data_IF_691076137991
#
_entry.id   IF_691076137991
#
_cell.length_a   1.000
_cell.length_b   1.000
_cell.length_c   1.000
_cell.angle_alpha   90.00
_cell.angle_beta   90.00
_cell.angle_gamma   90.00
#
_symmetry.space_group_name_H-M   'P 1'
#
loop_
_entity.id
_entity.type
_entity.pdbx_description
1 polymer ?
#
# COMPACT_ATOMS: atom_id res chain seq x y z
N UNK A 1 -3.13 19.84 18.19
CA UNK A 1 -1.39 19.50 18.13
C UNK A 1 -1.46 19.53 19.42
N UNK A 2 -0.60 18.34 20.09
CA UNK A 2 -0.25 18.20 21.35
C UNK A 2 0.83 18.94 22.56
N UNK A 3 0.35 19.31 23.57
CA UNK A 3 1.28 20.48 23.84
C UNK A 3 2.46 19.38 24.98
N UNK A 4 2.84 18.47 24.53
CA UNK A 4 3.99 17.22 24.85
C UNK A 4 5.30 17.95 23.83
N UNK A 5 6.24 17.93 24.69
CA UNK A 5 7.44 18.30 23.87
C UNK A 5 8.10 17.39 23.48
N UNK A 6 8.27 17.06 21.75
CA UNK A 6 9.20 16.35 21.20
C UNK A 6 8.06 15.18 20.56
N UNK A 7 6.61 15.59 21.03
CA UNK A 7 5.83 14.73 20.42
C UNK A 7 5.94 13.94 19.12
N UNK A 8 5.92 14.78 17.61
CA UNK A 8 6.35 14.58 16.45
C UNK A 8 8.12 13.54 16.71
N UNK A 9 8.33 13.70 17.42
CA UNK A 9 9.65 12.69 17.35
C UNK A 9 9.73 11.70 17.55
N UNK A 10 8.62 11.26 18.42
CA UNK A 10 7.63 10.04 19.15
C UNK A 10 6.65 9.10 17.84
N UNK A 11 6.10 10.33 17.38
CA UNK A 11 5.15 9.56 15.95
C UNK A 11 6.68 9.28 15.03
N UNK A 12 7.40 9.91 14.80
CA UNK A 12 8.14 9.90 13.57
C UNK A 12 8.95 8.02 14.14
N UNK A 13 9.29 7.70 15.76
CA UNK A 13 10.00 7.06 15.75
C UNK A 13 8.93 5.51 16.06
N UNK A 14 7.65 5.30 15.89
CA UNK A 14 6.15 4.65 15.66
C UNK A 14 6.46 3.77 14.54
N UNK A 15 6.17 5.23 13.82
CA UNK A 15 6.06 5.26 12.33
C UNK A 15 7.29 4.33 12.13
N UNK A 16 8.13 4.18 12.25
CA UNK A 16 9.89 3.54 11.66
C UNK A 16 9.74 2.00 12.56
N UNK A 17 9.35 1.80 13.45
CA UNK A 17 8.62 0.72 14.34
C UNK A 17 7.75 -0.16 13.48
N UNK A 18 6.56 0.43 12.92
CA UNK A 18 5.99 -0.04 12.14
C UNK A 18 6.13 -0.46 11.08
N UNK A 19 7.11 0.19 10.22
CA UNK A 19 7.55 -0.59 9.00
C UNK A 19 8.64 -1.50 9.03
N UNK A 20 9.08 -1.27 10.05
CA UNK A 20 10.33 -2.72 10.69
C UNK A 20 9.36 -3.49 11.27
N UNK A 21 8.80 -3.95 11.69
CA UNK A 21 7.33 -4.83 12.03
C UNK A 21 6.73 -5.23 10.36
N UNK A 22 6.39 -4.50 9.57
CA UNK A 22 5.72 -4.94 7.95
C UNK A 22 6.48 -5.81 7.74
N UNK A 23 7.63 -5.25 7.60
CA UNK A 23 9.13 -5.77 6.79
C UNK A 23 9.02 -7.28 7.37
N UNK A 24 9.19 -7.48 8.88
CA UNK A 24 9.28 -8.60 9.47
C UNK A 24 8.00 -10.11 9.36
N UNK A 25 6.59 -9.34 9.26
CA UNK A 25 5.73 -9.82 9.32
C UNK A 25 5.27 -10.18 10.81
N UNK A 26 5.64 -9.04 11.68
CA UNK A 26 5.59 -9.46 13.25
C UNK A 26 3.49 -8.90 12.95
N UNK A 27 3.23 -10.13 14.47
CA UNK A 27 1.67 -9.59 14.15
C UNK A 27 1.67 -7.68 14.84
N UNK A 28 0.42 -7.32 14.83
CA UNK A 28 -0.12 -6.06 15.35
C UNK A 28 -0.31 -6.14 16.63
N UNK A 29 0.92 -4.75 17.20
CA UNK A 29 0.75 -4.81 18.74
C UNK A 29 -0.53 -4.20 19.34
N UNK A 30 -1.01 -4.65 20.51
CA UNK A 30 -2.18 -3.85 21.38
C UNK A 30 -1.63 -2.64 21.65
N UNK A 31 -2.49 -2.24 22.27
CA UNK A 31 -2.69 -0.77 22.81
C UNK A 31 -1.76 -0.78 24.03
N UNK A 32 -2.06 -1.75 24.85
CA UNK A 32 -0.97 -1.77 25.81
C UNK A 32 0.21 -2.01 25.42
N UNK A 33 0.79 -2.86 24.40
CA UNK A 33 2.08 -3.16 23.81
C UNK A 33 2.61 -1.87 23.12
N UNK A 34 1.75 -1.15 22.27
CA UNK A 34 1.92 0.33 22.10
C UNK A 34 2.57 1.52 22.33
N UNK A 35 1.62 1.44 23.73
CA UNK A 35 1.74 2.32 24.83
C UNK A 35 3.22 1.80 25.70
N UNK A 36 3.18 1.06 26.29
CA UNK A 36 4.88 0.66 26.61
C UNK A 36 5.97 0.66 25.54
N UNK A 37 5.71 0.79 24.47
CA UNK A 37 6.22 0.70 23.39
C UNK A 37 6.89 3.05 23.87
N UNK A 38 6.08 3.27 23.46
CA UNK A 38 5.90 5.00 23.74
C UNK A 38 6.57 5.27 24.87
N UNK A 39 6.39 4.90 25.84
CA UNK A 39 6.63 5.20 27.25
C UNK A 39 8.21 4.99 27.90
N UNK A 40 8.49 3.65 27.01
CA UNK A 40 10.40 3.00 26.93
C UNK A 40 10.86 4.34 26.10
N UNK A 41 10.56 4.79 25.21
CA UNK A 41 11.18 5.55 24.11
C UNK A 41 11.90 6.31 25.02
N UNK A 42 11.49 6.89 26.37
CA UNK A 42 11.83 8.35 26.59
C UNK A 42 11.94 9.59 26.38
N UNK A 43 11.51 9.76 24.85
CA UNK A 43 11.30 11.44 23.92
C UNK A 43 10.48 12.09 24.84
N UNK A 44 9.70 11.33 24.78
CA UNK A 44 8.40 12.29 25.55
C UNK A 44 8.07 11.91 26.71
N UNK A 45 7.29 12.93 27.41
CA UNK A 45 7.19 12.39 29.38
C UNK A 45 5.57 12.41 29.15
N UNK A 46 5.17 10.85 29.00
CA UNK A 46 3.79 11.00 28.39
C UNK A 46 3.04 10.39 30.22
N UNK A 47 1.52 10.60 30.01
CA UNK A 47 1.05 10.08 31.63
C UNK A 47 1.08 8.78 31.65
N UNK A 48 0.98 8.67 33.32
CA UNK A 48 1.18 7.34 33.43
C UNK A 48 0.23 6.52 33.32
N UNK A 49 -0.84 7.03 33.28
CA UNK A 49 -2.26 6.46 32.49
C UNK A 49 -2.75 6.69 30.94
N UNK A 50 -3.45 5.71 30.13
CA UNK A 50 -3.32 5.36 28.97
C UNK A 50 -4.30 6.64 28.73
N UNK A 51 -3.78 7.43 27.95
CA UNK A 51 -5.06 8.11 27.20
C UNK A 51 -5.57 7.77 25.50
N UNK A 52 -6.92 7.89 25.97
CA UNK A 52 -7.01 7.24 24.39
C UNK A 52 -7.05 8.14 23.35
N UNK A 53 -6.96 9.34 22.98
CA UNK A 53 -6.46 10.30 22.38
C UNK A 53 -5.00 10.21 21.71
N UNK A 54 -4.22 10.19 22.93
CA UNK A 54 -2.65 9.90 22.46
C UNK A 54 -2.97 8.95 21.79
N UNK A 55 -3.50 7.60 22.55
CA UNK A 55 -3.10 5.95 21.84
C UNK A 55 -3.92 6.29 20.61
N UNK A 56 -4.68 7.09 20.00
CA UNK A 56 -5.49 7.11 18.45
C UNK A 56 -4.05 7.72 18.05
N UNK A 57 -2.94 8.86 18.40
CA UNK A 57 -2.02 9.56 17.21
C UNK A 57 -0.82 8.06 17.17
N UNK A 58 -0.59 7.44 18.45
CA UNK A 58 0.17 6.60 18.49
C UNK A 58 0.13 5.65 17.50
N UNK A 59 -1.19 4.80 17.15
CA UNK A 59 -1.42 4.13 16.54
C UNK A 59 -1.58 4.43 15.41
N UNK A 60 -2.26 5.69 15.03
CA UNK A 60 -2.00 6.13 13.54
C UNK A 60 -0.82 6.17 12.84
N UNK A 61 0.49 6.41 13.74
CA UNK A 61 1.79 6.61 13.28
C UNK A 61 2.13 5.71 12.83
N UNK A 62 2.40 4.26 13.92
CA UNK A 62 2.83 3.52 13.69
C UNK A 62 2.10 2.50 12.73
N UNK A 63 0.42 2.72 12.36
CA UNK A 63 0.03 2.37 11.47
C UNK A 63 0.20 2.69 10.06
N UNK A 64 0.30 3.96 9.57
CA UNK A 64 1.06 4.96 8.61
C UNK A 64 2.75 3.88 8.37
N UNK A 65 3.15 4.04 9.19
CA UNK A 65 4.97 3.01 8.92
C UNK A 65 4.24 1.63 8.80
N UNK A 66 3.62 1.14 9.09
CA UNK A 66 3.50 -0.72 8.65
C UNK A 66 2.47 -0.83 7.67
N UNK A 67 1.32 0.22 7.47
CA UNK A 67 0.73 0.18 5.55
C UNK A 67 0.62 1.37 5.57
N UNK A 68 1.36 2.09 5.21
CA UNK A 68 1.60 3.49 4.68
C UNK A 68 0.07 3.59 4.08
N UNK A 69 -0.38 4.66 3.83
CA UNK A 69 -1.29 5.11 3.39
C UNK A 69 -1.08 5.60 2.04
N UNK A 70 0.29 6.10 2.19
CA UNK A 70 1.12 6.73 0.71
C UNK A 70 1.71 5.38 -0.30
N UNK A 71 1.69 5.49 -1.69
CA UNK A 71 2.10 4.32 -2.25
C UNK A 71 2.54 5.25 -2.87
N UNK A 72 3.93 4.25 -3.54
CA UNK A 72 4.80 4.70 -4.69
C UNK A 72 3.92 4.20 -6.22
N UNK A 73 3.57 5.02 -6.92
CA UNK A 73 2.95 5.34 -8.47
C UNK A 73 3.46 4.34 -9.13
N UNK A 74 4.83 4.52 -9.46
CA UNK A 74 5.85 3.66 -10.03
C UNK A 74 5.67 2.12 -10.22
N UNK A 75 5.66 1.74 -8.62
CA UNK A 75 5.35 0.32 -8.49
C UNK A 75 4.52 -0.23 -9.06
N UNK A 76 3.02 0.92 -8.72
CA UNK A 76 1.68 -0.05 -9.52
C UNK A 76 1.95 -0.29 -10.45
N UNK A 77 2.75 0.90 -11.69
CA UNK A 77 2.86 0.81 -13.09
C UNK A 77 3.63 -0.25 -13.49
N UNK A 78 4.69 -0.92 -12.45
CA UNK A 78 5.63 -2.33 -12.80
C UNK A 78 4.72 -3.38 -12.89
N UNK A 79 3.87 -3.43 -11.50
CA UNK A 79 3.11 -4.47 -11.28
C UNK A 79 2.17 -4.72 -12.76
N UNK A 80 1.34 -4.04 -12.89
CA UNK A 80 0.63 -3.70 -14.17
C UNK A 80 0.95 -4.26 -15.27
N UNK A 81 2.24 -3.92 -15.37
CA UNK A 81 2.94 -4.43 -16.57
C UNK A 81 3.18 -5.81 -16.37
N UNK A 82 3.62 -6.06 -15.12
CA UNK A 82 3.79 -7.83 -15.13
C UNK A 82 2.66 -9.25 -14.98
N UNK A 83 1.25 -7.95 -15.35
CA UNK A 83 0.54 -8.56 -15.44
C UNK A 83 -0.19 -8.56 -17.16
N UNK A 84 1.07 -8.06 -17.84
CA UNK A 84 0.64 -7.77 -19.13
C UNK A 84 -0.26 -6.88 -20.05
N UNK A 85 -0.26 -5.84 -19.24
CA UNK A 85 -0.65 -4.42 -19.54
C UNK A 85 0.03 -3.25 -19.83
N UNK A 86 0.06 -2.98 -20.59
CA UNK A 86 0.57 -1.78 -20.92
C UNK A 86 0.26 -0.44 -19.52
N UNK A 87 1.08 -0.10 -19.21
CA UNK A 87 0.96 1.32 -18.16
C UNK A 87 1.62 2.16 -17.91
N UNK A 88 1.61 3.37 -17.64
CA UNK A 88 2.26 4.51 -17.51
C UNK A 88 1.40 6.28 -16.96
N UNK A 89 2.70 6.44 -16.22
CA UNK A 89 2.14 7.53 -15.49
C UNK A 89 1.82 9.24 -16.26
N UNK A 90 0.91 9.36 -16.87
CA UNK A 90 1.06 10.84 -16.96
C UNK A 90 0.78 11.89 -16.36
N UNK A 91 0.62 13.12 -16.91
CA UNK A 91 0.63 13.94 -16.11
C UNK A 91 -1.19 15.16 -16.44
N UNK A 92 -1.47 15.60 -14.89
CA UNK A 92 -2.65 15.80 -15.57
C UNK A 92 -3.12 17.55 -15.02
N UNK A 93 -1.97 18.22 -15.60
CA UNK A 93 -2.41 19.79 -14.93
C UNK A 93 -1.88 19.60 -13.38
N UNK A 94 -1.74 21.04 -12.42
CA UNK A 94 -1.62 20.58 -11.10
C UNK A 94 -0.40 19.61 -10.20
N UNK A 95 0.47 19.88 -11.11
CA UNK A 95 1.66 18.20 -10.19
C UNK A 95 0.79 17.50 -10.09
N UNK A 96 -0.21 17.09 -10.56
CA UNK A 96 -0.79 15.59 -10.69
C UNK A 96 -0.66 14.68 -11.26
N UNK A 97 0.03 13.54 -10.33
CA UNK A 97 0.18 12.24 -11.51
C UNK A 97 -0.76 11.25 -11.49
N UNK A 98 -1.45 10.69 -12.96
CA UNK A 98 -2.98 9.98 -12.97
C UNK A 98 -1.70 8.34 -13.74
N UNK A 99 -2.22 7.35 -13.19
CA UNK A 99 -1.80 6.20 -14.29
C UNK A 99 -2.87 6.02 -15.31
N UNK A 100 -2.85 5.42 -16.71
CA UNK A 100 -3.39 4.98 -17.87
C UNK A 100 -2.63 3.45 -17.76
N UNK A 101 -3.74 2.92 -18.05
CA UNK A 101 -3.47 1.46 -18.12
C UNK A 101 -4.65 0.63 -19.35
N UNK A 102 -4.03 -0.43 -19.43
CA UNK A 102 -4.35 -1.37 -20.79
C UNK A 102 -4.55 -0.78 -22.23
N UNK A 103 -5.65 -1.48 -23.13
CA UNK A 103 -5.27 -0.83 -24.16
C UNK A 103 -5.81 0.61 -24.72
N UNK A 104 -5.26 1.21 -25.59
CA UNK A 104 -5.76 2.37 -26.32
C UNK A 104 -6.70 2.38 -27.20
N UNK A 105 -7.74 3.14 -26.71
CA UNK A 105 -8.76 3.20 -27.99
C UNK A 105 -9.52 4.26 -28.21
N UNK A 106 -10.03 4.59 -29.24
CA UNK A 106 -10.76 6.14 -30.19
C UNK A 106 -11.90 6.18 -29.36
N UNK A 107 -12.15 7.69 -28.46
CA UNK A 107 -14.24 7.69 -28.57
C UNK A 107 -14.53 8.28 -29.97
N UNK A 108 -16.16 8.04 -29.28
CA UNK A 108 -17.13 8.79 -30.73
C UNK A 108 -16.37 10.37 -30.77
N UNK A 109 -15.42 10.80 -30.24
CA UNK A 109 -15.36 12.94 -30.35
C UNK A 109 -13.90 12.40 -30.96
N UNK A 110 -12.84 10.90 -31.20
CA UNK A 110 -11.68 10.83 -31.77
C UNK A 110 -11.12 11.47 -31.10
N UNK A 111 -10.89 10.79 -29.26
CA UNK A 111 -9.61 11.61 -28.16
C UNK A 111 -9.37 9.85 -28.10
N UNK A 112 -8.34 9.78 -28.14
CA UNK A 112 -7.71 8.69 -27.58
C UNK A 112 -7.66 8.55 -26.39
N UNK A 113 -8.45 7.30 -25.76
CA UNK A 113 -8.73 7.13 -24.06
C UNK A 113 -8.12 5.39 -23.96
N UNK A 114 -7.60 5.78 -23.00
CA UNK A 114 -7.32 4.60 -22.33
C UNK A 114 -8.57 3.58 -21.51
N UNK A 115 -8.29 2.19 -21.42
CA UNK A 115 -9.07 1.35 -20.89
C UNK A 115 -9.31 1.82 -19.66
N UNK A 116 -8.35 2.37 -18.66
CA UNK A 116 -8.45 2.66 -17.40
C UNK A 116 -7.28 3.70 -16.91
N UNK A 117 -7.74 4.78 -16.08
CA UNK A 117 -7.37 5.66 -15.36
C UNK A 117 -7.41 5.59 -14.20
N UNK A 118 -6.33 5.88 -13.29
CA UNK A 118 -6.33 6.01 -11.96
C UNK A 118 -5.46 6.98 -11.26
N UNK A 119 -5.91 7.07 -10.11
CA UNK A 119 -6.02 8.95 -9.48
C UNK A 119 -6.37 9.76 -8.76
N UNK A 120 -6.18 10.93 -8.05
CA UNK A 120 -4.80 11.38 -8.05
C UNK A 120 -3.92 10.74 -7.43
N UNK A 121 -2.87 11.04 -8.10
CA UNK A 121 -1.49 11.33 -7.13
C UNK A 121 -0.73 12.49 -7.34
N UNK A 122 0.26 12.72 -7.11
CA UNK A 122 1.36 14.32 -6.97
C UNK A 122 2.62 13.86 -7.48
N UNK A 123 3.54 14.14 -7.96
CA UNK A 123 5.07 14.17 -8.31
C UNK A 123 5.63 14.76 -6.60
N UNK A 124 6.57 14.25 -5.87
CA UNK A 124 7.09 14.78 -4.75
C UNK A 124 8.44 15.66 -4.94
N UNK A 125 9.21 15.32 -6.20
CA UNK A 125 9.77 15.99 -6.56
C UNK A 125 9.95 16.84 -8.22
N UNK A 126 11.11 17.69 -8.00
CA UNK A 126 11.18 18.44 -9.55
C UNK A 126 11.21 17.75 -10.45
N UNK A 127 11.06 18.18 -11.71
CA UNK A 127 10.83 17.80 -12.91
C UNK A 127 9.79 16.08 -12.78
N UNK A 128 9.08 16.35 -12.24
CA UNK A 128 7.69 15.16 -12.09
C UNK A 128 8.15 13.85 -11.96
N UNK A 129 9.28 13.89 -11.17
CA UNK A 129 9.98 12.42 -10.23
C UNK A 129 9.44 12.28 -9.02
N UNK A 130 9.13 10.74 -8.74
CA UNK A 130 8.95 10.12 -7.56
C UNK A 130 7.46 10.23 -7.35
N UNK A 131 6.35 9.68 -8.23
CA UNK A 131 4.52 9.97 -8.24
C UNK A 131 4.58 8.73 -6.80
N UNK A 132 3.71 9.75 -6.03
CA UNK A 132 3.01 9.11 -5.15
C UNK A 132 1.79 9.34 -4.78
N UNK A 133 0.85 8.39 -4.40
CA UNK A 133 -0.55 8.98 -4.21
C UNK A 133 -0.72 8.66 -2.42
N UNK A 134 -2.24 8.76 -2.04
CA UNK A 134 -3.03 8.35 -0.87
C UNK A 134 -3.99 7.45 -1.08
N UNK A 135 -3.66 6.15 -0.87
CA UNK A 135 -4.80 5.64 -0.89
C UNK A 135 -6.42 6.41 -0.38
N UNK A 136 -6.72 6.99 0.23
CA UNK A 136 -7.55 7.44 0.75
C UNK A 136 -8.37 8.16 -0.39
N UNK A 137 -7.73 8.69 -1.46
CA UNK A 137 -7.80 9.67 -2.65
C UNK A 137 -8.56 8.99 -3.92
N UNK A 138 -6.80 8.01 -3.62
CA UNK A 138 -7.05 7.36 -5.03
C UNK A 138 -8.05 6.88 -5.17
N UNK A 139 -8.91 6.87 -7.21
CA UNK A 139 -9.61 5.97 -7.56
C UNK A 139 -9.34 5.07 -8.80
N UNK A 140 -10.19 4.12 -9.08
CA UNK A 140 -9.73 3.82 -10.66
C UNK A 140 -10.87 3.13 -11.12
N UNK A 141 -11.10 3.80 -12.26
CA UNK A 141 -12.32 3.45 -13.17
C UNK A 141 -11.75 3.51 -15.04
N UNK A 142 -12.74 3.31 -15.48
CA UNK A 142 -12.70 3.68 -17.00
C UNK A 142 -12.52 5.24 -17.17
N UNK A 143 -11.67 5.60 -18.54
CA UNK A 143 -11.02 7.11 -18.73
C UNK A 143 -12.15 7.53 -19.41
N UNK A 144 -13.08 6.62 -19.54
CA UNK A 144 -14.72 7.09 -21.14
C UNK A 144 -15.86 7.28 -20.05
N UNK A 145 -15.87 6.51 -19.17
CA UNK A 145 -17.14 6.46 -18.09
C UNK A 145 -16.96 7.39 -16.71
N UNK A 146 -18.44 7.56 -15.97
CA UNK A 146 -18.68 8.25 -15.07
C UNK A 146 -18.36 7.76 -13.34
N UNK A 147 -18.20 5.96 -13.19
CA UNK A 147 -17.42 5.32 -12.85
C UNK A 147 -16.55 5.13 -11.86
N UNK A 148 -16.08 5.29 -10.77
CA UNK A 148 -14.88 4.56 -10.52
C UNK A 148 -15.11 4.05 -8.91
N UNK A 149 -14.11 3.12 -8.55
CA UNK A 149 -13.99 2.09 -7.45
C UNK A 149 -12.86 2.99 -6.63
N UNK A 150 -13.09 3.60 -5.24
CA UNK A 150 -12.34 3.76 -4.11
C UNK A 150 -11.38 2.67 -4.21
N UNK A 151 -9.82 3.26 -4.02
CA UNK A 151 -8.83 2.32 -3.40
C UNK A 151 -9.15 2.15 -1.39
N UNK A 152 -9.41 0.74 -1.26
CA UNK A 152 -9.31 0.65 0.42
C UNK A 152 -8.01 1.54 1.07
N UNK A 153 -8.36 1.84 2.19
CA UNK A 153 -7.20 2.63 2.64
C UNK A 153 -6.44 1.37 3.29
N UNK A 154 -4.80 1.72 2.95
CA UNK A 154 -3.76 0.56 3.32
C UNK A 154 -3.36 0.02 2.38
N UNK A 155 -3.94 -0.17 1.59
CA UNK A 155 -3.95 -0.88 0.13
C UNK A 155 -2.18 -0.78 -0.75
N UNK A 156 -1.83 -2.27 -0.65
CA UNK A 156 0.22 -2.11 -1.17
C UNK A 156 -0.03 -1.72 -2.68
N UNK A 157 0.43 -1.34 -3.23
CA UNK A 157 1.04 -1.35 -4.47
C UNK A 157 0.56 -2.58 -5.26
N UNK A 158 0.85 -3.39 -5.05
CA UNK A 158 0.74 -4.94 -5.71
C UNK A 158 -1.12 -4.91 -5.79
N UNK A 159 -1.65 -4.64 -4.61
CA UNK A 159 -3.31 -4.92 -4.41
C UNK A 159 -4.08 -3.60 -5.18
N UNK A 160 -3.37 -2.58 -5.27
CA UNK A 160 -3.86 -1.50 -6.32
C UNK A 160 -3.83 -1.73 -7.57
N UNK A 161 -2.67 -2.57 -8.13
CA UNK A 161 -2.22 -3.03 -9.23
C UNK A 161 -2.99 -3.98 -9.72
N UNK A 162 -4.04 -5.03 -9.04
CA UNK A 162 -4.28 -5.68 -9.09
C UNK A 162 -5.85 -5.51 -9.60
N UNK A 163 -6.30 -4.27 -8.24
CA UNK A 163 -7.91 -3.79 -8.57
C UNK A 163 -7.65 -3.14 -10.07
N UNK A 164 -6.60 -2.43 -10.74
CA UNK A 164 -6.14 -2.13 -11.57
C UNK A 164 -6.86 -3.08 -12.78
N UNK A 165 -6.29 -4.17 -12.95
CA UNK A 165 -6.54 -5.39 -13.85
C UNK A 165 -7.57 -6.09 -13.55
N UNK A 166 -8.20 -5.97 -13.03
CA UNK A 166 -9.24 -6.34 -12.79
C UNK A 166 -10.53 -5.74 -13.33
N UNK A 167 -9.99 -4.16 -13.69
CA UNK A 167 -10.83 -2.94 -14.37
C UNK A 167 -10.87 -3.32 -15.83
N UNK A 168 -9.60 -3.22 -16.02
CA UNK A 168 -9.14 -3.37 -17.71
C UNK A 168 -10.04 -4.87 -17.94
N UNK A 169 -9.44 -5.78 -16.99
CA UNK A 169 -10.56 -7.47 -17.48
C UNK A 169 -12.00 -7.33 -17.69
N UNK A 170 -12.28 -6.93 -16.29
CA UNK A 170 -13.95 -6.21 -17.06
C UNK A 170 -14.65 -5.51 -18.25
N UNK A 171 -14.24 -4.59 -18.33
CA UNK A 171 -14.16 -3.64 -19.36
C UNK A 171 -13.97 -4.16 -21.06
N UNK A 172 -12.76 -5.22 -20.85
CA UNK A 172 -12.67 -6.13 -22.16
C UNK A 172 -13.42 -6.93 -22.06
N UNK A 173 -14.00 -7.82 -21.48
CA UNK A 173 -15.23 -8.58 -21.43
C UNK A 173 -16.55 -7.71 -21.96
N UNK A 174 -16.69 -6.76 -21.21
CA UNK A 174 -18.17 -5.87 -21.39
C UNK A 174 -19.03 -6.14 -20.44
N UNK A 175 -18.57 -6.03 -19.50
CA UNK A 175 -19.10 -6.32 -18.05
C UNK A 175 -19.39 -4.97 -17.85
N UNK A 176 -20.26 -4.93 -17.21
CA UNK A 176 -20.86 -3.27 -16.33
C UNK A 176 -20.32 -3.35 -14.80
N UNK A 177 -20.33 -2.04 -14.37
CA UNK A 177 -19.83 -1.73 -12.74
C UNK A 177 -19.61 -2.68 -11.90
N UNK A 178 -18.20 -3.09 -11.53
CA UNK A 178 -18.35 -3.95 -10.07
C UNK A 178 -18.72 -3.01 -8.87
N UNK A 179 -19.36 -3.96 -8.10
CA UNK A 179 -20.32 -3.87 -7.35
C UNK A 179 -19.95 -3.98 -5.99
N UNK A 180 -18.41 -4.78 -5.92
CA UNK A 180 -17.91 -5.35 -4.75
C UNK A 180 -16.27 -5.32 -5.35
N UNK A 181 -15.41 -5.05 -4.66
CA UNK A 181 -14.20 -4.70 -4.36
C UNK A 181 -13.42 -6.63 -4.82
N UNK A 182 -13.29 -6.71 -5.77
CA UNK A 182 -12.52 -8.38 -6.39
C UNK A 182 -12.10 -8.60 -4.87
N UNK A 183 -11.98 -9.80 -4.68
CA UNK A 183 -11.45 -10.36 -3.57
C UNK A 183 -9.61 -10.28 -3.59
N UNK A 184 -9.00 -9.28 -2.92
CA UNK A 184 -7.40 -9.03 -2.78
C UNK A 184 -6.87 -10.88 -3.27
N UNK A 185 -5.88 -10.63 -3.43
CA UNK A 185 -5.24 -12.00 -3.48
C UNK A 185 -4.65 -12.16 -1.94
N UNK A 186 -4.74 -13.02 -1.15
CA UNK A 186 -4.38 -13.31 0.03
C UNK A 186 -2.63 -13.33 -0.34
N UNK A 187 -1.86 -12.79 0.19
CA UNK A 187 -0.60 -12.98 0.27
C UNK A 187 -0.64 -14.02 1.56
N UNK A 188 -0.64 -15.41 0.85
CA UNK A 188 0.10 -16.69 1.93
C UNK A 188 1.48 -16.14 1.90
N UNK A 189 1.69 -15.30 3.21
CA UNK A 189 3.00 -15.80 3.67
C UNK A 189 2.99 -16.88 3.61
N UNK A 190 3.90 -18.02 2.96
CA UNK A 190 4.39 -18.97 3.00
C UNK A 190 5.43 -19.23 3.38
N UNK A 191 5.74 -19.07 4.97
CA UNK A 191 7.15 -19.81 5.47
C UNK A 191 7.19 -20.89 5.28
N UNK A 192 7.17 -21.61 4.17
CA UNK A 192 7.49 -23.03 4.05
C UNK A 192 8.75 -23.47 5.14
N UNK A 193 8.79 -23.30 5.91
CA UNK A 193 10.57 -24.17 7.01
C UNK A 193 10.61 -24.99 6.56
N UNK A 194 11.56 -25.34 4.76
CA UNK A 194 12.06 -27.07 4.75
C UNK A 194 12.69 -27.30 5.84
N UNK A 195 12.40 -28.38 6.76
CA UNK A 195 12.73 -28.95 7.66
C UNK A 195 13.44 -30.35 6.89
N UNK A 196 14.84 -29.88 6.78
CA UNK A 196 15.21 -31.03 5.87
C UNK A 196 16.31 -31.48 6.87
N UNK A 197 15.38 -32.38 8.00
CA UNK A 197 16.83 -33.28 8.81
C UNK A 197 16.68 -34.90 8.47
N UNK A 198 17.71 -35.19 7.85
CA UNK A 198 17.82 -36.75 7.39
C UNK A 198 19.24 -36.13 6.94
N UNK A 199 20.66 -37.24 7.26
CA UNK A 199 20.69 -38.38 8.27
C UNK A 199 22.10 -38.70 8.27
N UNK A 200 22.80 -38.39 10.05
CA UNK A 200 24.12 -39.06 10.24
C UNK A 200 23.92 -40.13 10.04
N UNK A 201 24.89 -40.84 8.59
CA UNK A 201 25.24 -42.50 9.20
C UNK A 201 25.95 -42.53 9.86
N UNK A 202 26.20 -43.14 11.26
CA UNK A 202 27.06 -43.41 12.29
C UNK A 202 27.48 -45.06 11.33
N UNK A 203 29.14 -45.03 10.87
CA UNK A 203 29.66 -46.36 11.40
C UNK A 203 30.78 -46.68 11.57
N UNK A 204 30.77 -46.87 12.95
CA UNK A 204 32.17 -47.53 13.78
C UNK A 204 32.18 -48.67 13.85
N UNK A 205 33.02 -49.41 13.89
CA UNK A 205 33.85 -50.39 14.34
C UNK A 205 33.45 -51.93 14.06
N UNK A 206 34.74 -52.61 13.70
CA UNK A 206 34.55 -54.14 13.79
C UNK A 206 34.86 -54.53 12.68
N UNK A 207 36.19 -55.25 12.65
CA UNK A 207 37.21 -56.02 13.74
C UNK A 207 38.37 -56.17 13.11
#
# INVERSE_FOLDING_TARGET
MNDFPNWLDLLEFLRAAGETDARNGTSLPTDHELWAVAHRSQRVALPDQIDNDLLAELRDAFNDGRQPTRFDMQAVVVEVARHGHDAHIGHSGGNTATIYAGSQHTDQNGDARWAVIAGPGWFTEPARQAPVADTSEFQIGPDDDYWTIAVPDHTSPTEVAALIVAVIEQIAAGQGRLTESPPLPVHINGHEQSDARGGRANAGSGS
#
